data_IF_237982861682
#
_entry.id   IF_237982861682
#
_cell.length_a   1.000
_cell.length_b   1.000
_cell.length_c   1.000
_cell.angle_alpha   90.00
_cell.angle_beta   90.00
_cell.angle_gamma   90.00
#
_symmetry.space_group_name_H-M   'P 1'
#
loop_
_entity.id
_entity.type
_entity.pdbx_description
1 polymer ?
#
# COMPACT_ATOMS: atom_id res chain seq x y z
N UNK A 1 -3.72 24.65 -5.74
CA UNK A 1 -4.24 23.81 -4.20
C UNK A 1 -3.66 22.38 -4.27
N UNK A 2 -4.15 21.52 -5.25
CA UNK A 2 -3.87 20.32 -5.28
C UNK A 2 -1.63 20.03 -4.88
N UNK A 3 -1.21 20.44 -5.52
CA UNK A 3 0.49 21.15 -5.89
C UNK A 3 0.76 21.20 -4.16
N UNK A 4 0.40 22.53 -3.61
CA UNK A 4 0.75 22.73 -2.49
C UNK A 4 0.23 22.02 -1.10
N UNK A 5 -0.49 20.89 -1.16
CA UNK A 5 -0.74 19.84 -0.54
C UNK A 5 -0.16 18.80 -0.60
N UNK A 6 0.54 18.53 -2.18
CA UNK A 6 1.56 17.49 -2.29
C UNK A 6 2.71 17.38 -1.59
N UNK A 7 3.07 19.32 -1.50
CA UNK A 7 4.50 20.31 -1.27
C UNK A 7 4.36 20.10 0.26
N UNK A 8 3.00 20.54 1.27
CA UNK A 8 3.42 20.47 2.20
C UNK A 8 3.47 19.36 3.29
N UNK A 9 3.05 18.18 2.62
CA UNK A 9 2.99 16.63 3.31
C UNK A 9 4.40 16.31 3.12
N UNK A 10 5.33 16.72 1.99
CA UNK A 10 6.44 16.46 1.63
C UNK A 10 6.07 15.11 0.89
N UNK A 11 5.57 14.72 0.09
CA UNK A 11 4.70 13.51 -0.52
C UNK A 11 6.00 12.90 -1.95
N UNK A 12 6.40 14.02 -2.62
CA UNK A 12 7.15 14.04 -3.65
C UNK A 12 7.85 12.62 -3.79
N UNK A 13 8.18 11.75 -5.18
CA UNK A 13 9.25 10.96 -5.08
C UNK A 13 10.75 11.14 -4.98
N UNK A 14 10.92 12.34 -5.53
CA UNK A 14 12.23 13.02 -5.82
C UNK A 14 12.33 13.89 -4.60
N UNK A 15 13.45 14.40 -3.83
CA UNK A 15 13.62 15.27 -3.70
C UNK A 15 14.06 16.56 -4.65
N UNK A 16 13.42 17.79 -5.11
CA UNK A 16 13.55 17.95 -5.95
C UNK A 16 15.52 19.14 -5.95
N UNK A 17 15.43 19.70 -4.94
CA UNK A 17 16.81 20.28 -4.02
C UNK A 17 18.10 19.28 -4.39
N UNK A 18 18.12 17.76 -4.80
CA UNK A 18 19.00 17.33 -4.52
C UNK A 18 18.73 15.94 -5.91
N UNK A 19 20.21 16.00 -6.47
CA UNK A 19 20.47 15.14 -7.28
C UNK A 19 20.46 13.76 -6.98
N UNK A 20 19.53 12.56 -7.82
CA UNK A 20 19.09 11.56 -7.56
C UNK A 20 20.72 10.80 -8.22
N UNK A 21 21.46 9.33 -7.09
CA UNK A 21 21.91 8.89 -7.83
C UNK A 21 21.56 8.30 -8.97
N UNK A 22 22.86 8.03 -9.96
CA UNK A 22 22.32 7.38 -11.49
C UNK A 22 23.29 5.92 -11.97
N UNK A 23 23.16 5.36 -12.15
CA UNK A 23 23.83 3.80 -12.26
C UNK A 23 23.03 3.33 -13.46
N UNK A 24 24.32 2.81 -14.36
CA UNK A 24 24.54 2.16 -15.49
C UNK A 24 23.50 0.83 -15.08
N UNK A 25 23.14 0.44 -16.05
CA UNK A 25 22.31 -1.02 -16.02
C UNK A 25 23.47 -2.20 -15.54
N UNK A 26 24.45 -2.70 -15.73
CA UNK A 26 25.46 -3.02 -15.38
C UNK A 26 26.29 -2.91 -13.73
N UNK A 27 25.87 -2.03 -13.30
CA UNK A 27 26.22 -1.52 -12.10
C UNK A 27 25.22 -2.85 -11.10
N UNK A 28 26.17 -3.06 -10.29
CA UNK A 28 25.89 -4.18 -8.66
C UNK A 28 24.63 -2.94 -8.47
N UNK A 29 23.07 -3.94 -7.98
CA UNK A 29 22.02 -3.67 -7.13
C UNK A 29 22.44 -4.01 -5.55
N UNK A 30 22.50 -2.69 -4.67
CA UNK A 30 22.12 -2.44 -3.12
C UNK A 30 21.18 -3.45 -2.96
N UNK A 31 21.71 -4.43 -2.13
CA UNK A 31 20.94 -5.26 -1.16
C UNK A 31 19.87 -5.19 0.06
N UNK A 32 18.45 -5.31 -0.44
CA UNK A 32 17.62 -5.16 0.96
C UNK A 32 17.54 -6.62 1.16
N UNK A 33 17.64 -6.75 2.45
CA UNK A 33 16.60 -8.03 2.88
C UNK A 33 15.43 -8.27 3.43
N UNK A 34 14.47 -9.07 3.13
CA UNK A 34 13.36 -8.98 2.99
C UNK A 34 12.98 -8.69 4.17
N UNK A 35 13.42 -9.41 5.76
CA UNK A 35 13.44 -9.35 6.70
C UNK A 35 13.16 -7.93 7.10
N UNK A 36 13.81 -6.99 6.90
CA UNK A 36 13.92 -5.43 6.88
C UNK A 36 12.48 -5.16 6.69
N UNK A 37 11.81 -5.77 5.35
CA UNK A 37 10.41 -5.15 4.98
C UNK A 37 9.53 -5.73 6.37
N UNK A 38 9.58 -7.03 6.29
CA UNK A 38 8.44 -7.28 7.35
C UNK A 38 8.59 -6.69 8.79
N UNK A 39 9.75 -6.32 9.05
CA UNK A 39 9.74 -5.67 10.36
C UNK A 39 8.93 -4.55 10.25
N UNK A 40 9.90 -3.32 9.32
CA UNK A 40 9.12 -1.91 8.76
C UNK A 40 7.51 -2.64 8.89
N UNK A 41 6.78 -3.34 8.29
CA UNK A 41 5.63 -3.24 7.66
C UNK A 41 4.82 -3.79 9.43
N UNK A 42 5.55 -4.90 10.19
CA UNK A 42 5.10 -5.58 11.10
C UNK A 42 4.32 -3.65 12.69
N UNK A 43 5.94 -3.04 12.53
CA UNK A 43 6.35 -2.24 13.71
C UNK A 43 5.34 -1.52 13.77
N UNK A 44 5.32 -0.68 12.04
CA UNK A 44 3.89 0.33 11.92
C UNK A 44 2.23 -0.31 12.14
N UNK A 45 2.18 -1.70 11.61
CA UNK A 45 1.15 -1.69 11.40
C UNK A 45 0.78 -1.81 13.00
N UNK A 46 1.79 -2.53 14.02
CA UNK A 46 1.39 -2.77 15.49
C UNK A 46 0.82 -1.89 16.14
N UNK A 47 1.23 -0.09 15.78
CA UNK A 47 1.49 0.59 16.82
C UNK A 47 -0.55 1.10 17.01
N UNK A 48 -1.24 0.95 16.09
CA UNK A 48 -2.65 1.56 16.01
C UNK A 48 -2.96 0.13 16.87
N UNK A 49 -2.70 -1.01 16.73
CA UNK A 49 -2.89 -1.88 17.77
C UNK A 49 -3.01 -2.08 18.90
N UNK A 50 -1.81 -1.55 19.38
CA UNK A 50 -1.27 -1.41 21.10
C UNK A 50 -1.68 -0.25 21.37
N UNK A 51 -2.03 0.81 20.38
CA UNK A 51 -2.85 2.23 21.69
C UNK A 51 -4.57 1.68 21.54
N UNK A 52 -4.90 1.19 20.67
CA UNK A 52 -6.02 0.29 20.83
C UNK A 52 -6.20 -0.51 22.24
N UNK A 53 -5.41 -1.43 22.26
CA UNK A 53 -5.49 -2.49 23.04
C UNK A 53 -5.26 -1.88 24.63
N UNK A 54 -4.30 -0.49 24.91
CA UNK A 54 -4.33 -0.11 25.74
C UNK A 54 -5.35 0.55 26.45
N UNK A 55 -6.35 1.60 25.50
CA UNK A 55 -7.71 1.53 25.47
C UNK A 55 -8.69 0.93 26.02
N UNK A 56 -8.39 -0.43 26.02
CA UNK A 56 -9.25 -0.99 26.13
C UNK A 56 -9.18 -1.46 27.43
N UNK A 57 -7.53 -1.88 28.13
CA UNK A 57 -7.07 -2.04 29.05
C UNK A 57 -7.19 -1.09 30.11
N UNK A 58 -7.63 0.69 29.76
CA UNK A 58 -7.67 1.64 30.42
C UNK A 58 -9.15 1.43 30.69
N UNK A 59 -10.04 1.55 29.69
CA UNK A 59 -11.52 2.29 29.95
C UNK A 59 -12.11 0.89 29.98
N UNK A 60 -11.60 -0.16 30.47
CA UNK A 60 -12.56 -1.90 30.01
C UNK A 60 -13.66 -1.69 29.29
N UNK A 61 -13.78 -0.98 28.05
CA UNK A 61 -14.70 -0.40 27.27
C UNK A 61 -13.89 -0.46 25.85
N UNK A 62 -14.44 -1.08 24.80
CA UNK A 62 -14.15 -0.90 23.37
C UNK A 62 -14.15 0.18 22.78
N UNK A 63 -13.39 0.36 21.49
CA UNK A 63 -13.58 1.70 20.56
C UNK A 63 -14.91 1.52 20.09
N UNK A 64 -15.86 2.74 19.86
CA UNK A 64 -17.28 3.04 19.15
C UNK A 64 -16.35 2.24 17.47
N UNK A 65 -17.32 1.87 16.44
CA UNK A 65 -17.20 1.89 14.94
C UNK A 65 -16.46 3.35 14.38
N UNK A 66 -16.89 3.91 14.94
CA UNK A 66 -16.53 5.58 14.16
C UNK A 66 -15.43 5.98 15.04
N UNK A 67 -14.72 5.55 16.26
CA UNK A 67 -13.38 5.49 17.12
C UNK A 67 -12.72 5.05 16.36
N UNK A 68 -13.00 3.61 16.17
CA UNK A 68 -11.77 2.75 15.43
C UNK A 68 -11.54 3.29 13.67
N UNK A 69 -12.78 3.53 12.86
CA UNK A 69 -12.29 4.27 11.64
C UNK A 69 -11.18 5.40 11.77
N UNK A 70 -12.03 6.23 12.56
CA UNK A 70 -10.73 7.54 12.88
C UNK A 70 -9.36 7.02 13.40
N UNK A 71 -9.33 6.11 14.08
CA UNK A 71 -8.13 5.92 14.69
C UNK A 71 -7.38 4.96 13.91
N UNK A 72 -7.55 3.97 12.91
CA UNK A 72 -7.09 3.14 11.89
C UNK A 72 -7.03 4.01 10.36
N UNK A 73 -7.79 4.86 10.31
CA UNK A 73 -7.56 6.12 9.39
C UNK A 73 -6.76 6.93 9.33
N UNK A 74 -6.67 7.66 10.55
CA UNK A 74 -5.30 8.34 10.73
C UNK A 74 -4.22 7.48 10.61
N UNK A 75 -3.94 6.14 11.07
CA UNK A 75 -2.79 5.76 11.29
C UNK A 75 -2.44 5.36 9.75
N UNK A 76 -2.87 4.79 9.62
CA UNK A 76 -2.64 4.63 7.86
C UNK A 76 -2.27 5.61 6.81
N UNK A 77 -2.79 6.70 7.26
CA UNK A 77 -2.49 7.95 6.28
C UNK A 77 -1.02 8.59 7.33
N UNK A 78 -0.63 8.06 8.30
CA UNK A 78 0.64 8.67 8.83
C UNK A 78 1.73 7.35 8.47
N UNK A 79 1.40 6.37 8.39
CA UNK A 79 2.18 4.96 7.80
C UNK A 79 2.46 5.30 6.47
N UNK A 80 1.20 5.32 5.42
CA UNK A 80 2.05 5.68 3.86
C UNK A 80 2.43 7.07 3.57
N UNK A 81 2.79 8.11 4.32
CA UNK A 81 3.11 9.48 4.22
C UNK A 81 4.16 8.86 4.59
N UNK A 82 4.83 8.47 5.67
CA UNK A 82 5.92 7.91 6.23
C UNK A 82 6.76 6.32 5.46
N UNK A 83 6.08 5.85 4.54
CA UNK A 83 6.11 5.15 3.68
C UNK A 83 7.33 5.88 2.69
N UNK A 84 6.34 7.09 2.13
CA UNK A 84 6.36 7.71 0.86
C UNK A 84 7.62 8.42 1.17
N UNK A 85 7.88 9.03 1.80
CA UNK A 85 9.39 9.64 2.77
C UNK A 85 10.37 8.61 2.70
N UNK A 86 10.63 7.48 3.40
CA UNK A 86 11.04 6.43 3.42
C UNK A 86 11.63 5.61 1.76
N UNK A 87 10.61 5.85 0.91
CA UNK A 87 11.42 5.41 -0.72
C UNK A 87 11.82 6.58 -1.00
N UNK A 88 11.39 7.88 -0.90
CA UNK A 88 12.24 8.67 -1.55
C UNK A 88 13.60 9.01 -0.98
N UNK A 89 13.83 8.90 0.35
CA UNK A 89 14.99 8.98 0.74
C UNK A 89 16.21 7.56 0.31
N UNK A 90 15.63 6.56 0.08
CA UNK A 90 15.80 5.13 -0.84
C UNK A 90 16.66 5.27 -2.14
N UNK A 91 15.46 6.61 -2.31
CA UNK A 91 15.65 6.42 -4.35
C UNK A 91 16.85 8.05 -4.52
N UNK A 92 16.51 8.83 -3.54
CA UNK A 92 17.70 9.51 -3.45
C UNK A 92 19.09 9.02 -3.57
N UNK A 93 19.16 8.08 -2.39
CA UNK A 93 20.28 7.52 -2.22
C UNK A 93 21.01 6.40 -3.11
N UNK A 94 19.97 5.76 -3.46
CA UNK A 94 20.46 4.44 -4.33
C UNK A 94 19.79 4.43 -5.78
N UNK A 95 18.78 5.32 -6.06
CA UNK A 95 18.67 5.57 -7.68
C UNK A 95 17.22 4.84 -7.74
N UNK A 96 17.24 4.98 -8.85
CA UNK A 96 15.67 3.44 -9.44
C UNK A 96 16.43 2.56 -10.55
N UNK A 97 15.47 1.85 -10.91
CA UNK A 97 16.22 0.68 -12.41
C UNK A 97 15.77 1.80 -13.84
N UNK A 98 16.62 1.86 -14.51
CA UNK A 98 16.42 2.23 -15.71
C UNK A 98 16.76 3.77 -15.64
N UNK A 99 17.06 4.52 -14.56
CA UNK A 99 17.51 5.45 -14.47
C UNK A 99 18.24 6.33 -15.46
N UNK A 100 19.32 5.84 -15.44
CA UNK A 100 20.19 5.91 -16.80
C UNK A 100 19.47 6.62 -17.83
N UNK A 101 18.51 5.78 -18.20
CA UNK A 101 18.08 6.50 -19.37
C UNK A 101 16.18 7.13 -19.64
N UNK A 102 15.74 6.86 -18.33
CA UNK A 102 14.46 7.21 -17.79
C UNK A 102 14.39 7.40 -16.56
N UNK A 103 14.06 8.85 -16.83
CA UNK A 103 13.33 9.70 -15.16
C UNK A 103 12.15 8.76 -14.53
N UNK A 104 11.80 9.12 -13.35
CA UNK A 104 10.42 8.36 -12.99
C UNK A 104 9.43 9.34 -13.15
N UNK A 105 8.07 8.80 -13.75
CA UNK A 105 7.33 9.75 -14.09
C UNK A 105 6.69 10.51 -12.84
N UNK A 106 6.60 11.96 -13.39
CA UNK A 106 6.21 12.82 -12.36
C UNK A 106 4.37 13.03 -12.16
N UNK A 107 3.87 13.37 -11.43
CA UNK A 107 2.63 13.55 -11.79
C UNK A 107 2.33 14.83 -12.52
N UNK A 108 1.39 14.57 -13.56
CA UNK A 108 1.10 15.40 -15.05
C UNK A 108 0.21 16.92 -13.87
N UNK A 109 0.46 18.23 -14.47
CA UNK A 109 -0.13 19.14 -13.92
C UNK A 109 -1.51 19.24 -14.23
N UNK A 110 -2.13 18.50 -15.01
CA UNK A 110 -3.51 18.54 -15.67
C UNK A 110 -3.80 16.93 -14.43
N UNK A 111 -3.31 16.37 -13.90
CA UNK A 111 -3.50 15.13 -13.25
C UNK A 111 -3.02 15.04 -11.57
N UNK A 112 -3.03 16.52 -11.08
CA UNK A 112 -2.45 16.67 -9.92
C UNK A 112 -3.39 16.12 -8.83
N UNK A 113 -4.62 17.05 -9.04
CA UNK A 113 -6.17 16.87 -8.26
C UNK A 113 -6.44 15.44 -8.77
N UNK A 114 -6.42 14.60 -9.71
CA UNK A 114 -6.95 13.45 -9.85
C UNK A 114 -5.81 12.24 -9.14
N UNK A 115 -4.44 12.70 -9.01
CA UNK A 115 -3.47 11.79 -8.09
C UNK A 115 -3.64 12.53 -6.67
N UNK A 116 -4.22 13.38 -6.07
CA UNK A 116 -5.06 13.41 -4.85
C UNK A 116 -5.72 12.92 -4.62
N UNK A 117 -6.73 13.11 -5.10
CA UNK A 117 -8.56 12.40 -5.50
C UNK A 117 -7.93 10.98 -4.52
N UNK A 118 -7.12 10.26 -5.59
CA UNK A 118 -6.78 8.92 -5.75
C UNK A 118 -6.24 8.19 -4.33
N UNK A 119 -5.27 9.31 -3.52
CA UNK A 119 -4.56 9.07 -2.43
C UNK A 119 -5.61 9.40 -1.45
N UNK A 120 -6.27 10.32 -1.55
CA UNK A 120 -7.38 10.53 -0.55
C UNK A 120 -8.51 9.33 -0.67
N UNK A 121 -8.87 9.06 -1.43
CA UNK A 121 -10.19 7.76 -1.60
C UNK A 121 -9.40 6.90 -0.88
N UNK A 122 -8.07 6.55 -1.15
CA UNK A 122 -7.57 5.01 -0.97
C UNK A 122 -7.36 5.01 0.86
N UNK A 123 -6.92 5.93 1.42
CA UNK A 123 -7.07 6.21 3.02
C UNK A 123 -7.94 6.37 3.59
N UNK A 124 -9.05 6.85 2.69
CA UNK A 124 -10.48 6.95 3.47
C UNK A 124 -11.35 5.89 3.35
N UNK A 125 -11.46 4.98 2.05
CA UNK A 125 -12.55 4.34 2.22
C UNK A 125 -11.84 2.82 2.46
N UNK A 126 -10.42 2.56 2.15
CA UNK A 126 -10.09 1.50 2.78
C UNK A 126 -10.48 1.09 3.95
N UNK A 127 -9.95 2.60 5.59
CA UNK A 127 -9.98 1.75 6.78
C UNK A 127 -11.56 1.99 6.82
N UNK A 128 -12.88 2.55 6.09
CA UNK A 128 -13.88 2.67 6.21
C UNK A 128 -14.50 1.13 6.10
N UNK A 129 -14.32 0.87 4.87
CA UNK A 129 -14.86 -0.57 4.54
C UNK A 129 -14.32 -1.67 5.24
N UNK A 130 -13.11 -1.56 5.83
CA UNK A 130 -12.43 -2.82 6.98
C UNK A 130 -13.77 -2.01 8.08
N UNK A 131 -14.02 -1.45 8.48
CA UNK A 131 -14.44 -1.16 10.03
C UNK A 131 -15.72 -1.57 9.69
N UNK A 132 -16.27 -1.21 8.51
CA UNK A 132 -17.54 -1.35 8.39
C UNK A 132 -17.92 -3.20 8.78
N UNK A 133 -16.99 -3.58 7.86
CA UNK A 133 -17.49 -5.17 7.66
C UNK A 133 -16.97 -5.86 8.45
N UNK A 134 -16.01 -5.59 9.21
CA UNK A 134 -14.51 -6.53 9.98
C UNK A 134 -14.92 -6.21 11.41
N UNK A 135 -15.05 -4.79 11.75
CA UNK A 135 -15.03 -4.42 13.23
C UNK A 135 -16.05 -5.03 13.79
N UNK A 136 -15.75 -5.37 15.24
CA UNK A 136 -16.74 -5.91 16.27
C UNK A 136 -16.12 -5.60 17.81
N UNK A 137 -17.16 -5.02 18.07
CA UNK A 137 -16.76 -4.01 19.46
C UNK A 137 -16.80 -5.31 20.43
N UNK A 138 -17.05 -6.43 20.44
CA UNK A 138 -16.95 -7.67 21.35
C UNK A 138 -15.27 -8.09 20.95
N UNK A 139 -14.38 -8.02 20.00
CA UNK A 139 -13.00 -8.07 19.66
C UNK A 139 -12.20 -7.04 19.96
N UNK A 140 -10.95 -6.99 20.61
CA UNK A 140 -9.92 -6.40 20.91
C UNK A 140 -8.41 -6.72 19.73
N UNK A 141 -7.41 -6.15 19.81
CA UNK A 141 -6.50 -6.69 19.31
C UNK A 141 -6.06 -7.91 20.17
N UNK A 142 -5.80 -8.15 20.89
CA UNK A 142 -5.59 -9.40 21.75
C UNK A 142 -6.33 -10.65 21.17
N UNK A 143 -7.64 -10.44 20.19
CA UNK A 143 -8.34 -11.65 19.73
C UNK A 143 -7.46 -11.70 18.45
N UNK A 144 -6.11 -11.65 18.47
CA UNK A 144 -5.39 -12.00 16.89
C UNK A 144 -5.00 -13.40 17.35
N UNK A 145 -5.35 -13.68 16.73
CA UNK A 145 -4.92 -15.44 16.71
C UNK A 145 -3.30 -15.67 15.89
N UNK A 146 -2.78 -15.50 16.84
CA UNK A 146 -0.75 -15.06 16.69
C UNK A 146 0.14 -16.30 15.31
N UNK A 147 -0.52 -17.46 15.97
CA UNK A 147 -0.03 -18.59 15.74
C UNK A 147 -0.56 -19.00 13.75
N UNK A 148 -1.66 -18.77 13.73
CA UNK A 148 -2.27 -18.40 12.11
C UNK A 148 -2.06 -17.15 11.25
N UNK A 149 -1.91 -15.72 11.80
CA UNK A 149 -1.27 -14.61 11.45
C UNK A 149 -0.35 -14.60 10.35
N UNK A 150 0.57 -15.26 10.47
CA UNK A 150 1.49 -15.56 9.44
C UNK A 150 0.78 -16.15 7.57
N UNK A 151 -0.13 -17.26 8.08
CA UNK A 151 -1.03 -18.16 6.81
C UNK A 151 -2.12 -17.14 6.47
N UNK A 152 -2.35 -16.52 7.71
CA UNK A 152 -3.51 -15.80 7.00
C UNK A 152 -2.89 -14.59 6.05
N UNK A 153 -2.03 -13.86 6.42
CA UNK A 153 -1.94 -12.91 5.78
C UNK A 153 -0.86 -13.26 4.03
N UNK A 154 -0.21 -14.36 4.40
CA UNK A 154 0.37 -14.99 3.08
C UNK A 154 -1.31 -15.43 1.79
N UNK A 155 -2.38 -16.28 2.97
CA UNK A 155 -3.13 -16.29 1.77
C UNK A 155 -3.93 -14.97 1.90
N UNK A 156 -4.53 -14.44 2.30
CA UNK A 156 -4.71 -12.85 1.88
C UNK A 156 -4.13 -12.51 0.90
N UNK A 157 -2.94 -12.35 1.08
CA UNK A 157 -1.69 -12.08 -0.22
C UNK A 157 -1.92 -12.58 -1.74
N UNK A 158 -2.23 -13.88 -1.37
CA UNK A 158 -2.51 -14.99 -2.87
C UNK A 158 -4.04 -14.42 -3.34
N UNK A 159 -4.69 -14.71 -2.16
CA UNK A 159 -6.36 -14.73 -2.67
C UNK A 159 -6.39 -12.83 -2.94
N UNK A 160 -6.04 -12.01 -2.77
CA UNK A 160 -5.97 -10.51 -3.18
C UNK A 160 -5.58 -10.62 -4.85
N UNK A 161 -3.92 -11.26 -4.48
CA UNK A 161 -3.29 -10.89 -5.93
C UNK A 161 -4.33 -11.98 -6.90
N UNK A 162 -5.01 -13.05 -6.86
CA UNK A 162 -5.59 -13.82 -7.74
C UNK A 162 -7.03 -13.16 -8.14
N UNK A 163 -7.71 -12.30 -7.30
CA UNK A 163 -9.01 -11.63 -7.69
C UNK A 163 -8.41 -10.16 -8.71
N UNK A 164 -6.84 -9.57 -7.98
CA UNK A 164 -6.60 -8.57 -8.96
C UNK A 164 -6.29 -8.68 -10.25
N UNK A 165 -5.68 -9.72 -10.24
CA UNK A 165 -5.03 -10.77 -11.83
C UNK A 165 -6.14 -10.54 -12.80
N UNK A 166 -7.09 -11.16 -12.58
CA UNK A 166 -8.14 -11.93 -13.28
C UNK A 166 -8.99 -10.39 -14.03
N UNK A 167 -9.22 -9.50 -12.69
CA UNK A 167 -9.61 -8.57 -12.81
C UNK A 167 -8.84 -7.56 -13.92
N UNK A 168 -7.39 -7.20 -13.55
CA UNK A 168 -6.59 -6.90 -14.94
C UNK A 168 -6.68 -7.22 -16.25
N UNK A 169 -6.56 -8.78 -15.96
CA UNK A 169 -6.27 -9.71 -17.28
C UNK A 169 -7.64 -8.91 -18.38
N UNK A 170 -8.87 -9.24 -17.42
CA UNK A 170 -9.80 -8.83 -18.08
C UNK A 170 -10.05 -7.57 -18.85
N UNK A 171 -9.78 -6.53 -18.19
CA UNK A 171 -9.22 -5.20 -18.30
C UNK A 171 -8.60 -4.70 -19.74
N UNK A 172 -7.64 -5.83 -19.61
CA UNK A 172 -6.68 -5.66 -20.66
C UNK A 172 -6.98 -6.33 -22.43
N UNK A 173 -8.30 -7.54 -21.87
CA UNK A 173 -8.52 -8.70 -23.40
C UNK A 173 -9.72 -8.08 -23.81
N UNK A 174 -10.37 -7.18 -23.30
CA UNK A 174 -11.54 -6.47 -23.62
C UNK A 174 -11.66 -5.06 -23.72
N UNK A 175 -11.89 -4.96 -24.69
CA UNK A 175 -11.60 -3.37 -26.11
C UNK A 175 -12.66 -2.01 -24.73
N UNK A 176 -13.71 -2.91 -24.55
CA UNK A 176 -14.55 -1.76 -23.71
C UNK A 176 -14.48 -1.76 -22.39
N UNK A 177 -13.48 -2.42 -21.30
CA UNK A 177 -13.20 -2.37 -20.33
C UNK A 177 -11.59 -1.88 -20.22
N UNK A 178 -11.04 -2.10 -21.19
CA UNK A 178 -9.62 -1.02 -21.25
C UNK A 178 -10.28 0.50 -21.25
N UNK A 179 -10.80 0.89 -21.63
CA UNK A 179 -11.58 2.38 -21.49
C UNK A 179 -10.97 2.66 -20.03
N UNK A 180 -11.26 1.94 -19.08
CA UNK A 180 -10.90 2.04 -17.28
C UNK A 180 -9.71 1.74 -16.62
N UNK A 181 -8.74 1.49 -18.06
CA UNK A 181 -7.74 0.99 -17.44
C UNK A 181 -6.58 1.63 -18.61
N UNK A 182 -6.54 2.26 -19.35
CA UNK A 182 -5.80 2.77 -19.99
C UNK A 182 -5.23 4.46 -19.60
N UNK A 183 -5.64 4.78 -18.84
CA UNK A 183 -4.65 5.47 -17.87
C UNK A 183 -3.96 5.04 -17.11
N UNK A 184 -4.07 3.81 -16.50
CA UNK A 184 -3.49 3.73 -15.48
C UNK A 184 -1.95 3.32 -16.28
N UNK A 185 -2.38 2.68 -17.41
CA UNK A 185 -0.85 2.27 -18.52
C UNK A 185 -0.37 3.55 -18.98
N UNK A 186 -0.40 4.69 -19.05
CA UNK A 186 0.22 6.46 -19.47
C UNK A 186 1.19 6.10 -18.46
N UNK A 187 1.62 5.78 -17.24
CA UNK A 187 2.61 6.15 -16.45
C UNK A 187 3.50 4.49 -17.34
N UNK A 188 4.55 4.73 -17.73
CA UNK A 188 5.61 3.70 -17.85
C UNK A 188 6.85 3.80 -16.95
N UNK A 189 6.84 4.62 -16.16
CA UNK A 189 7.80 4.77 -15.07
C UNK A 189 8.09 5.29 -14.04
N UNK A 190 6.30 4.30 -13.08
CA UNK A 190 5.21 5.37 -12.00
C UNK A 190 6.71 5.71 -11.31
N UNK A 191 6.13 6.27 -9.97
CA UNK A 191 6.58 6.07 -8.57
C UNK A 191 5.13 6.28 -7.96
N UNK A 192 5.47 6.18 -6.39
CA UNK A 192 4.73 5.72 -5.47
C UNK A 192 2.92 6.36 -5.69
N UNK A 193 3.14 7.70 -5.54
CA UNK A 193 1.74 8.58 -6.21
C UNK A 193 0.74 8.17 -7.18
N UNK A 194 1.68 7.46 -7.81
CA UNK A 194 0.97 7.09 -8.88
C UNK A 194 0.62 5.53 -9.44
N UNK A 195 0.51 4.65 -8.15
CA UNK A 195 -0.37 3.34 -7.72
C UNK A 195 -1.72 3.45 -8.13
N UNK A 196 -2.46 4.29 -7.42
CA UNK A 196 -3.28 4.96 -7.77
C UNK A 196 -4.31 5.71 -8.71
N UNK A 197 -3.02 6.38 -9.77
CA UNK A 197 -3.54 7.13 -10.83
C UNK A 197 -4.39 6.07 -11.79
N UNK A 198 -5.29 6.32 -11.96
CA UNK A 198 -6.26 5.92 -12.97
C UNK A 198 -8.10 6.09 -13.09
N UNK A 199 -8.56 5.59 -13.97
CA UNK A 199 -10.08 6.32 -14.49
C UNK A 199 -10.63 5.73 -12.77
N UNK A 200 -11.97 6.24 -12.56
CA UNK A 200 -12.18 6.29 -11.01
C UNK A 200 -13.23 4.63 -11.23
N UNK A 201 -13.24 3.90 -12.02
CA UNK A 201 -14.20 2.46 -11.74
C UNK A 201 -12.73 1.90 -11.96
N UNK A 202 -11.74 1.86 -12.24
CA UNK A 202 -10.30 1.02 -11.46
C UNK A 202 -10.45 1.74 -10.51
N UNK A 203 -9.83 2.41 -10.11
CA UNK A 203 -10.18 3.33 -8.22
C UNK A 203 -10.40 2.52 -7.47
N UNK A 204 -12.15 2.69 -8.05
CA UNK A 204 -12.87 2.12 -6.82
C UNK A 204 -12.82 0.41 -6.79
N UNK A 205 -12.75 -0.22 -7.87
CA UNK A 205 -12.09 -1.74 -7.72
C UNK A 205 -11.01 -1.71 -6.91
N UNK A 206 -9.53 -1.44 -7.12
CA UNK A 206 -8.86 -1.69 -6.16
C UNK A 206 -8.75 -0.77 -5.06
N UNK A 207 -9.11 0.21 -4.55
CA UNK A 207 -9.54 0.30 -3.21
C UNK A 207 -10.43 -0.05 -1.97
N UNK A 208 -11.61 -0.44 -2.86
CA UNK A 208 -12.77 -1.31 -2.23
C UNK A 208 -13.07 -2.87 -2.85
N UNK A 209 -13.26 -2.63 -4.26
CA UNK A 209 -14.05 -4.18 -4.56
C UNK A 209 -13.02 -5.19 -4.40
N UNK A 210 -11.53 -5.08 -5.13
CA UNK A 210 -10.98 -6.07 -5.10
C UNK A 210 -10.43 -7.25 -3.49
N UNK A 211 -10.44 -5.39 -2.31
CA UNK A 211 -10.06 -5.82 -1.02
C UNK A 211 -11.16 -6.76 -0.38
N UNK A 212 -12.20 -6.31 -0.64
CA UNK A 212 -13.66 -7.01 -0.14
C UNK A 212 -13.94 -8.57 -0.46
N UNK A 213 -13.36 -8.79 -1.70
CA UNK A 213 -13.51 -9.93 -2.68
C UNK A 213 -12.67 -10.83 -1.70
N UNK A 214 -11.48 -10.23 -1.56
CA UNK A 214 -10.35 -11.08 -1.02
C UNK A 214 -10.73 -11.68 0.49
N UNK A 215 -11.28 -10.58 1.03
CA UNK A 215 -11.87 -10.60 2.70
C UNK A 215 -12.55 -11.71 2.62
N UNK A 216 -14.00 -11.42 1.24
CA UNK A 216 -15.27 -12.34 1.23
C UNK A 216 -14.60 -13.67 1.05
N UNK A 217 -13.66 -14.10 0.32
CA UNK A 217 -13.11 -15.42 -0.38
C UNK A 217 -12.71 -16.13 1.35
N UNK A 218 -11.85 -15.06 1.62
CA UNK A 218 -11.52 -15.70 2.94
C UNK A 218 -12.18 -16.24 4.21
N UNK A 219 -13.38 -15.86 4.00
CA UNK A 219 -14.72 -15.96 4.97
C UNK A 219 -15.12 -17.29 4.58
N UNK A 220 -15.54 -16.97 3.39
CA UNK A 220 -16.03 -18.51 2.15
C UNK A 220 -15.24 -19.53 2.55
N UNK A 221 -14.14 -19.29 2.37
CA UNK A 221 -13.23 -20.65 2.68
C UNK A 221 -13.08 -20.62 4.39
N UNK A 222 -13.56 -20.37 5.00
CA UNK A 222 -13.25 -20.69 6.44
C UNK A 222 -12.51 -19.94 7.15
N UNK A 223 -11.32 -19.19 6.67
CA UNK A 223 -10.98 -18.35 7.40
C UNK A 223 -10.81 -18.03 8.64
N UNK A 224 -10.63 -17.60 10.01
CA UNK A 224 -10.68 -17.21 11.19
C UNK A 224 -10.03 -15.71 11.21
N UNK A 225 -10.31 -14.66 9.82
CA UNK A 225 -9.64 -13.76 9.57
C UNK A 225 -10.67 -12.43 10.34
N UNK A 226 -10.27 -12.19 11.70
CA UNK A 226 -10.41 -10.90 12.18
C UNK A 226 -10.57 -9.50 11.56
N UNK A 227 -10.71 -8.33 12.08
CA UNK A 227 -10.98 -7.11 11.59
C UNK A 227 -9.43 -6.69 11.90
N UNK A 228 -9.03 -7.20 12.82
CA UNK A 228 -7.13 -7.02 13.16
C UNK A 228 -6.06 -7.73 12.24
N UNK A 229 -6.70 -9.13 11.45
CA UNK A 229 -5.98 -9.90 11.03
C UNK A 229 -5.46 -9.04 9.92
N UNK A 230 -6.81 -8.75 9.73
CA UNK A 230 -7.34 -7.76 7.85
C UNK A 230 -6.61 -7.00 8.07
N UNK A 231 -6.28 -5.97 8.80
CA UNK A 231 -5.48 -4.55 9.04
C UNK A 231 -4.13 -5.06 8.88
N UNK A 232 -3.55 -5.98 9.27
CA UNK A 232 -2.03 -6.21 9.58
C UNK A 232 -2.27 -7.02 7.68
N UNK A 233 -2.53 -7.50 7.21
CA UNK A 233 -2.67 -8.11 6.17
C UNK A 233 -2.45 -7.37 5.09
N UNK A 234 -3.48 -6.13 5.10
CA UNK A 234 -3.59 -5.05 3.99
C UNK A 234 -2.71 -4.06 4.35
N UNK A 235 -1.91 -4.15 5.34
CA UNK A 235 -0.53 -3.11 5.85
C UNK A 235 0.58 -3.62 4.47
N UNK A 236 0.47 -5.18 4.47
CA UNK A 236 1.63 -6.22 3.49
C UNK A 236 1.43 -5.78 1.85
N UNK A 237 -0.02 -5.14 1.87
CA UNK A 237 -0.62 -5.20 0.37
C UNK A 237 -0.43 -3.46 0.00
N UNK A 238 -0.45 -2.63 0.66
CA UNK A 238 -0.15 -1.40 0.84
C UNK A 238 1.24 -1.03 0.06
N UNK A 239 1.86 -1.83 1.44
CA UNK A 239 3.58 -1.68 1.57
C UNK A 239 3.71 -2.01 0.27
N UNK A 240 3.38 -3.33 -0.24
CA UNK A 240 4.08 -3.88 -1.44
C UNK A 240 3.87 -3.20 -2.92
N UNK A 241 2.30 -2.56 -2.77
CA UNK A 241 1.92 -1.58 -4.22
C UNK A 241 2.51 -0.32 -4.36
N UNK A 242 3.16 -0.08 -3.14
CA UNK A 242 3.83 1.57 -3.01
C UNK A 242 5.61 1.39 -3.22
N UNK A 243 5.76 0.01 -2.85
CA UNK A 243 6.93 -0.69 -2.99
C UNK A 243 7.76 -0.87 -4.14
N UNK A 244 6.65 -1.68 -5.20
CA UNK A 244 6.52 -2.05 -6.76
C UNK A 244 6.37 -1.20 -7.69
N UNK A 245 5.33 0.38 -7.14
CA UNK A 245 5.73 1.00 -7.63
C UNK A 245 6.57 2.61 -7.39
N UNK A 246 7.34 2.10 -7.32
CA UNK A 246 8.44 2.98 -6.46
C UNK A 246 9.89 3.23 -7.58
N UNK A 247 10.26 1.85 -8.21
CA UNK A 247 10.91 1.61 -8.95
C UNK A 247 12.74 1.44 -8.81
N UNK A 248 12.66 1.37 -7.45
CA UNK A 248 14.16 1.88 -6.47
C UNK A 248 14.93 0.28 -7.51
N UNK A 249 16.07 1.02 -7.00
CA UNK A 249 16.90 -0.21 -7.73
C UNK A 249 17.60 -0.42 -6.09
N UNK A 250 16.92 -1.40 -5.78
CA UNK A 250 17.08 -2.20 -4.73
C UNK A 250 16.70 -3.85 -4.92
N UNK A 251 18.17 -4.77 -4.55
CA UNK A 251 17.62 -6.28 -4.93
C UNK A 251 17.31 -7.19 -3.49
N UNK A 252 16.41 -7.86 -3.71
CA UNK A 252 15.97 -9.06 -2.26
C UNK A 252 17.20 -10.31 -2.08
N UNK A 253 18.12 -9.99 -3.42
CA UNK A 253 18.73 -11.59 -3.54
C UNK A 253 20.12 -10.67 -3.23
N UNK A 254 21.13 -11.65 -2.44
CA UNK A 254 22.65 -11.43 -2.64
C UNK A 254 23.24 -11.85 -3.91
N UNK A 255 23.32 -10.83 -5.10
CA UNK A 255 24.17 -11.33 -6.01
C UNK A 255 25.30 -11.90 -5.44
N UNK A 256 25.85 -11.55 -4.71
CA UNK A 256 27.49 -12.09 -4.50
C UNK A 256 27.54 -13.86 -3.86
N UNK A 257 25.96 -13.92 -3.23
CA UNK A 257 26.59 -15.55 -3.03
C UNK A 257 26.00 -16.16 -4.02
N UNK A 258 25.59 -15.90 -5.54
CA UNK A 258 25.04 -16.77 -6.16
C UNK A 258 26.54 -17.06 -7.56
N UNK A 259 27.48 -16.50 -7.05
CA UNK A 259 28.86 -17.53 -7.30
C UNK A 259 29.49 -18.48 -6.97
#
# INVERSE_FOLDING_TARGET
MGHWLLESVGVHHVDLDKRVSVHRKADIVPYAPEWHFHVWILIHAFVPLAIHQAYIGYFHHNLSTTAAYALYGHSLKAIGVHQLHVLRRVGQRYGFFDGDKHERDGVPDVGVWKALESLLSAIAFRPMVATMFAYRADQGPSSIYWTWLPFTIAAYAIIFDFWYYWYHRLMRENVSLWRFHRTHHLSKHPNPLLAGYADTVQESFNIVVIPLLAFGSMKFLGFPISFYDWWISQQYVIFTELLGHSGLRIEKYDVRRVK
#
